data_IF_087748766475
#
_entry.id   IF_087748766475
#
_cell.length_a   1.000
_cell.length_b   1.000
_cell.length_c   1.000
_cell.angle_alpha   90.00
_cell.angle_beta   90.00
_cell.angle_gamma   90.00
#
_symmetry.space_group_name_H-M   'P 1'
#
loop_
_entity.id
_entity.type
_entity.pdbx_description
1 polymer ?
#
# COMPACT_ATOMS: atom_id res chain seq x y z
N UNK A 1 -56.89 -38.04 -0.30
CA UNK A 1 -55.72 -37.40 -0.81
C UNK A 1 -55.23 -36.04 -0.61
N UNK A 2 -55.90 -35.52 0.67
CA UNK A 2 -55.94 -33.87 1.08
C UNK A 2 -54.34 -33.65 1.39
N UNK A 3 -53.92 -34.76 2.95
CA UNK A 3 -52.87 -34.60 3.31
C UNK A 3 -51.43 -34.32 2.96
N UNK A 4 -51.28 -34.99 2.01
CA UNK A 4 -49.48 -35.17 1.35
C UNK A 4 -49.96 -33.45 0.45
N UNK A 5 -50.01 -33.11 0.06
CA UNK A 5 -50.01 -31.75 -0.53
C UNK A 5 -50.06 -30.59 0.21
N UNK A 6 -50.68 -30.65 1.76
CA UNK A 6 -50.44 -29.96 2.29
C UNK A 6 -49.24 -30.19 3.13
N UNK A 7 -48.33 -31.24 3.44
CA UNK A 7 -47.25 -31.64 3.93
C UNK A 7 -46.07 -31.16 2.90
N UNK A 8 -46.59 -31.34 1.63
CA UNK A 8 -44.91 -30.85 0.49
C UNK A 8 -44.94 -29.37 0.94
N UNK A 9 -46.09 -28.54 0.79
CA UNK A 9 -46.15 -26.91 1.04
C UNK A 9 -45.30 -26.58 2.45
N UNK A 10 -45.75 -27.50 3.86
CA UNK A 10 -45.04 -26.82 4.44
C UNK A 10 -43.23 -27.33 4.99
N UNK A 11 -42.96 -28.21 3.93
CA UNK A 11 -41.71 -28.78 3.99
C UNK A 11 -40.88 -27.17 2.76
N UNK A 12 -41.94 -26.71 1.79
CA UNK A 12 -41.14 -26.31 0.74
C UNK A 12 -40.58 -24.77 1.98
N UNK A 13 -41.72 -24.57 2.56
CA UNK A 13 -42.11 -23.02 3.65
C UNK A 13 -41.02 -23.22 4.69
N UNK A 14 -40.65 -24.44 4.67
CA UNK A 14 -39.72 -24.47 5.71
C UNK A 14 -37.39 -24.57 5.42
N UNK A 15 -37.91 -24.92 3.95
CA UNK A 15 -36.54 -24.92 3.35
C UNK A 15 -36.39 -23.47 2.71
N UNK A 16 -37.37 -22.59 2.61
CA UNK A 16 -37.46 -20.68 2.13
C UNK A 16 -36.99 -20.34 3.53
N UNK A 17 -37.06 -20.87 4.71
CA UNK A 17 -36.64 -20.10 6.58
C UNK A 17 -35.40 -20.31 6.35
N UNK A 18 -34.64 -21.19 5.87
CA UNK A 18 -33.54 -21.69 6.83
C UNK A 18 -32.11 -21.28 5.97
N UNK A 19 -32.79 -20.68 4.83
CA UNK A 19 -31.37 -20.07 3.33
C UNK A 19 -30.59 -18.71 4.20
N UNK A 20 -30.30 -18.09 5.31
CA UNK A 20 -30.20 -17.02 5.81
C UNK A 20 -29.63 -17.35 7.14
N UNK A 21 -28.15 -17.91 7.10
CA UNK A 21 -27.21 -18.01 7.70
C UNK A 21 -25.90 -17.07 7.14
N UNK A 22 -26.18 -16.21 7.67
CA UNK A 22 -25.63 -15.20 7.76
C UNK A 22 -24.02 -15.47 7.11
N UNK A 23 -23.71 -15.29 5.82
CA UNK A 23 -22.31 -15.02 5.31
C UNK A 23 -21.91 -13.77 6.70
N UNK A 24 -21.50 -13.90 7.38
CA UNK A 24 -20.37 -12.69 8.35
C UNK A 24 -19.64 -12.21 7.41
N UNK A 25 -19.92 -11.27 6.64
CA UNK A 25 -19.16 -10.36 5.49
C UNK A 25 -18.20 -10.10 6.87
N UNK A 26 -16.91 -10.06 6.84
CA UNK A 26 -15.78 -9.52 7.32
C UNK A 26 -15.70 -7.91 7.06
N UNK A 27 -16.66 -7.03 7.48
CA UNK A 27 -16.66 -5.71 7.07
C UNK A 27 -15.85 -5.03 7.02
N UNK A 28 -14.81 -5.26 7.69
CA UNK A 28 -13.32 -4.79 8.17
C UNK A 28 -12.23 -5.71 7.48
N UNK A 29 -11.56 -5.41 6.15
CA UNK A 29 -10.67 -5.93 5.51
C UNK A 29 -9.30 -5.13 5.61
N UNK A 30 -8.08 -5.60 6.18
CA UNK A 30 -6.92 -5.37 5.60
C UNK A 30 -6.36 -6.00 4.58
N UNK A 31 -5.74 -5.08 3.67
CA UNK A 31 -5.11 -5.67 2.87
C UNK A 31 -3.17 -5.59 2.22
N UNK A 32 -2.64 -6.78 2.10
CA UNK A 32 -1.11 -6.71 1.81
C UNK A 32 -0.78 -6.93 0.36
N UNK A 33 -0.16 -6.39 -0.51
CA UNK A 33 0.41 -6.80 -1.71
C UNK A 33 2.14 -7.04 -1.29
N UNK A 34 2.04 -8.13 -2.31
CA UNK A 34 3.87 -8.57 -2.58
C UNK A 34 3.95 -8.76 -3.62
N UNK A 35 5.32 -7.98 -4.11
CA UNK A 35 5.56 -8.40 -5.14
C UNK A 35 6.55 -8.95 -5.08
N UNK A 36 6.73 -9.81 -6.31
CA UNK A 36 7.74 -10.70 -6.28
C UNK A 36 7.63 -11.74 -5.17
N UNK A 37 7.17 -12.40 -4.68
CA UNK A 37 7.22 -12.88 -3.02
C UNK A 37 7.92 -14.39 -3.27
N UNK A 38 8.79 -14.07 -1.81
CA UNK A 38 10.19 -15.25 -1.52
C UNK A 38 9.59 -16.25 -0.77
N UNK A 39 10.36 -17.21 -0.84
CA UNK A 39 10.19 -18.46 0.45
C UNK A 39 11.59 -18.88 0.59
N UNK A 40 12.06 -18.82 1.74
CA UNK A 40 13.37 -19.06 2.03
C UNK A 40 14.23 -18.42 1.18
N UNK A 41 14.34 -16.91 1.14
CA UNK A 41 15.30 -16.14 0.59
C UNK A 41 15.16 -16.61 -1.30
N UNK A 42 14.25 -17.16 -1.91
CA UNK A 42 14.23 -16.91 -2.83
C UNK A 42 13.09 -17.03 -3.40
N UNK A 43 12.64 -16.66 -5.40
CA UNK A 43 10.92 -17.18 -5.60
C UNK A 43 10.24 -17.60 -5.25
N UNK A 44 8.81 -17.45 -5.07
CA UNK A 44 8.33 -18.65 -4.32
C UNK A 44 7.89 -18.85 -6.17
N UNK A 45 7.55 -20.38 -6.40
CA UNK A 45 7.38 -21.55 -7.26
C UNK A 45 5.57 -20.86 -7.34
N UNK A 46 5.45 -21.00 -8.38
CA UNK A 46 3.32 -20.71 -9.04
C UNK A 46 2.81 -22.04 -8.02
N UNK A 47 3.30 -23.09 -8.30
CA UNK A 47 2.74 -24.53 -8.32
C UNK A 47 3.52 -25.13 -7.11
N UNK A 48 2.75 -26.09 -6.75
CA UNK A 48 3.74 -27.28 -5.51
C UNK A 48 4.19 -28.27 -6.02
N UNK A 49 4.84 -28.69 -5.56
CA UNK A 49 6.48 -29.78 -5.93
C UNK A 49 5.77 -30.70 -7.11
N UNK A 50 4.43 -31.37 -6.30
CA UNK A 50 4.01 -32.62 -7.60
C UNK A 50 2.96 -31.93 -8.90
N UNK A 51 3.41 -30.21 -8.54
CA UNK A 51 2.15 -29.36 -9.80
C UNK A 51 0.73 -30.16 -9.25
N UNK A 52 0.40 -29.89 -8.67
CA UNK A 52 -1.34 -30.58 -8.98
C UNK A 52 -2.23 -28.93 -8.53
N UNK A 53 -1.25 -28.34 -7.51
CA UNK A 53 -1.72 -27.37 -6.87
C UNK A 53 -1.24 -25.91 -7.14
N UNK A 54 -1.77 -25.29 -8.03
CA UNK A 54 -1.33 -23.60 -8.67
C UNK A 54 -1.86 -22.50 -8.37
N UNK A 55 -0.98 -21.27 -8.13
CA UNK A 55 -1.61 -20.18 -8.68
C UNK A 55 -2.21 -19.61 -7.23
N UNK A 56 -3.92 -19.70 -6.74
CA UNK A 56 -4.44 -19.42 -5.73
C UNK A 56 -4.36 -20.12 -4.73
N UNK A 57 -4.19 -21.22 -4.67
CA UNK A 57 -3.60 -22.48 -3.29
C UNK A 57 -2.72 -22.15 -2.65
N UNK A 58 -1.72 -22.09 -3.93
CA UNK A 58 -0.20 -21.80 -2.99
C UNK A 58 -0.29 -20.98 -2.56
N UNK A 59 -0.98 -19.39 -3.09
CA UNK A 59 -1.22 -18.12 -2.72
C UNK A 59 -1.60 -18.15 -1.24
N UNK A 60 -2.87 -18.90 -1.44
CA UNK A 60 -3.36 -18.63 0.11
C UNK A 60 -2.63 -18.75 1.29
N UNK A 61 -2.19 -20.67 1.13
CA UNK A 61 -0.78 -21.15 1.84
C UNK A 61 -0.02 -19.87 2.06
N UNK A 62 0.61 -19.56 1.02
CA UNK A 62 1.96 -18.55 1.56
C UNK A 62 1.31 -17.37 2.44
N UNK A 63 -0.09 -16.67 2.24
CA UNK A 63 -1.17 -15.12 3.32
C UNK A 63 -0.83 -16.25 4.39
N UNK A 64 -1.29 -17.37 4.45
CA UNK A 64 -1.77 -18.01 5.93
C UNK A 64 -0.45 -18.43 6.57
N UNK A 65 0.28 -18.59 6.40
CA UNK A 65 1.95 -18.74 6.36
C UNK A 65 2.23 -17.08 7.33
N UNK A 66 1.90 -16.30 6.52
CA UNK A 66 2.18 -15.17 6.90
C UNK A 66 0.92 -13.98 7.92
N UNK A 67 0.10 -14.89 7.96
CA UNK A 67 -0.49 -14.86 9.14
C UNK A 67 -1.85 -14.03 8.66
N UNK A 68 -2.12 -13.97 7.56
CA UNK A 68 -3.68 -13.50 6.68
C UNK A 68 -4.35 -14.45 6.35
N UNK A 69 -5.55 -14.24 6.13
CA UNK A 69 -6.59 -15.51 6.29
C UNK A 69 -6.50 -15.85 4.56
N UNK A 70 -6.37 -15.18 3.57
CA UNK A 70 -6.54 -15.92 2.04
C UNK A 70 -5.81 -14.94 1.05
N UNK A 71 -5.54 -15.33 0.15
CA UNK A 71 -5.14 -14.35 -1.03
C UNK A 71 -6.58 -14.10 -2.15
N UNK A 72 -6.63 -12.73 -2.01
CA UNK A 72 -7.40 -12.11 -2.86
C UNK A 72 -7.18 -12.19 -4.44
N UNK A 73 -5.82 -11.65 -4.95
CA UNK A 73 -5.43 -12.04 -6.26
C UNK A 73 -3.70 -12.60 -6.15
N UNK A 74 -3.82 -13.19 -7.30
CA UNK A 74 -2.45 -13.92 -7.59
C UNK A 74 -2.06 -13.70 -9.10
N UNK A 75 -0.82 -13.33 -9.40
CA UNK A 75 -0.71 -13.17 -10.65
C UNK A 75 1.27 -14.01 -10.79
N UNK A 76 0.84 -14.68 -12.30
CA UNK A 76 1.90 -15.43 -12.37
C UNK A 76 2.89 -14.64 -13.47
N UNK A 77 4.08 -15.17 -12.63
CA UNK A 77 5.51 -14.31 -13.87
C UNK A 77 5.95 -15.65 -14.13
N UNK A 78 5.98 -15.83 -15.47
CA UNK A 78 6.67 -16.87 -16.28
C UNK A 78 8.05 -16.74 -16.57
N UNK A 79 8.53 -18.21 -16.36
CA UNK A 79 9.92 -18.49 -17.16
C UNK A 79 10.89 -17.40 -16.42
N UNK A 80 10.74 -17.96 -14.89
CA UNK A 80 11.58 -16.98 -13.93
C UNK A 80 13.60 -17.66 -13.59
N UNK A 81 12.93 -18.84 -14.09
CA UNK A 81 14.26 -19.66 -13.77
C UNK A 81 14.89 -20.35 -12.73
N UNK A 82 14.47 -19.87 -11.28
CA UNK A 82 14.53 -20.12 -10.25
C UNK A 82 13.76 -19.70 -9.14
N UNK A 83 13.16 -20.58 -8.58
CA UNK A 83 12.19 -20.37 -7.53
C UNK A 83 12.16 -21.83 -6.55
N UNK A 84 11.58 -21.75 -5.62
CA UNK A 84 11.28 -22.22 -4.10
C UNK A 84 9.84 -22.79 -4.40
N UNK A 85 9.40 -24.16 -4.30
CA UNK A 85 8.18 -24.45 -3.81
C UNK A 85 7.99 -24.68 -2.25
N UNK A 86 6.85 -24.01 -1.96
CA UNK A 86 5.88 -23.48 -0.71
C UNK A 86 5.93 -24.84 0.18
N UNK A 87 6.14 -24.78 1.55
CA UNK A 87 6.75 -25.88 2.68
C UNK A 87 7.55 -26.72 2.27
N UNK A 88 8.52 -26.75 0.85
CA UNK A 88 9.94 -27.91 0.84
C UNK A 88 11.44 -26.82 0.78
N UNK A 89 12.18 -28.08 0.65
CA UNK A 89 13.24 -27.43 0.74
C UNK A 89 13.69 -27.46 -1.02
N UNK A 90 12.70 -28.32 -1.86
CA UNK A 90 13.14 -28.77 -3.21
C UNK A 90 13.18 -26.65 -4.27
N UNK A 91 13.41 -26.86 -5.35
CA UNK A 91 13.67 -26.19 -6.12
C UNK A 91 13.18 -26.56 -7.65
N UNK A 92 12.22 -25.22 -8.21
CA UNK A 92 12.63 -25.60 -9.75
C UNK A 92 13.73 -24.36 -10.47
N UNK A 93 14.60 -25.06 -11.25
CA UNK A 93 15.51 -24.74 -11.88
C UNK A 93 15.39 -24.67 -13.41
N UNK A 94 15.28 -23.97 -14.09
CA UNK A 94 15.19 -23.72 -15.67
C UNK A 94 14.13 -23.00 -16.14
N UNK A 95 14.15 -22.82 -17.51
CA UNK A 95 13.24 -21.97 -17.89
C UNK A 95 12.06 -21.90 -17.70
N UNK A 96 11.09 -23.19 -17.68
CA UNK A 96 9.85 -23.45 -16.84
C UNK A 96 9.72 -23.27 -15.80
N UNK A 97 10.21 -23.15 -14.92
CA UNK A 97 10.18 -22.44 -13.46
C UNK A 97 9.34 -20.99 -13.45
N UNK A 98 8.24 -21.13 -12.89
CA UNK A 98 6.93 -19.96 -12.72
C UNK A 98 7.10 -19.50 -11.66
N UNK A 99 7.17 -18.42 -11.41
CA UNK A 99 6.72 -17.99 -9.62
C UNK A 99 5.43 -16.89 -10.02
N UNK A 100 5.51 -16.47 -8.66
CA UNK A 100 4.22 -14.93 -8.97
C UNK A 100 5.00 -13.84 -9.01
N UNK A 101 4.75 -13.52 -9.88
CA UNK A 101 4.48 -11.63 -9.86
C UNK A 101 4.21 -11.23 -8.72
N UNK A 102 2.83 -11.10 -8.35
CA UNK A 102 2.10 -10.76 -7.16
C UNK A 102 1.17 -11.34 -6.54
N UNK A 103 1.30 -11.58 -4.94
CA UNK A 103 0.44 -11.91 -4.50
C UNK A 103 -0.29 -10.81 -3.34
N UNK A 104 -1.66 -10.79 -3.62
CA UNK A 104 -2.90 -9.64 -2.78
C UNK A 104 -3.59 -10.89 -1.26
N UNK A 105 -2.64 -10.37 -0.42
CA UNK A 105 -3.38 -11.29 0.96
C UNK A 105 -4.44 -10.21 1.66
N UNK A 106 -5.26 -10.99 2.10
CA UNK A 106 -6.23 -10.57 2.91
C UNK A 106 -6.69 -10.60 4.14
N UNK A 107 -6.68 -10.08 5.15
CA UNK A 107 -7.25 -10.90 6.82
C UNK A 107 -8.69 -9.46 7.06
N UNK A 108 -9.30 -10.42 7.83
CA UNK A 108 -10.28 -9.58 8.24
C UNK A 108 -9.95 -9.09 10.06
N UNK A 109 -10.11 -8.12 9.94
CA UNK A 109 -9.85 -7.49 11.75
C UNK A 109 -11.16 -7.57 12.18
N UNK A 110 -11.06 -8.31 13.50
CA UNK A 110 -11.91 -8.08 14.34
C UNK A 110 -12.63 -7.41 15.40
N UNK A 111 -12.08 -6.05 14.93
CA UNK A 111 -12.09 -4.71 15.65
C UNK A 111 -12.41 -3.16 14.19
N UNK A 112 -13.06 -2.50 14.72
CA UNK A 112 -13.21 -1.14 13.57
C UNK A 112 -11.30 -0.72 13.63
N UNK A 113 -10.57 -0.96 12.86
CA UNK A 113 -9.39 0.20 12.54
C UNK A 113 -9.91 1.52 12.85
N UNK A 114 -9.19 2.10 13.93
CA UNK A 114 -9.60 3.79 13.69
C UNK A 114 -9.45 4.37 12.30
N UNK A 115 -10.29 5.10 12.24
CA UNK A 115 -10.55 6.01 10.81
C UNK A 115 -8.49 6.14 10.92
N UNK A 116 -8.32 6.14 9.57
CA UNK A 116 -6.93 6.47 9.26
C UNK A 116 -6.71 7.95 9.54
N UNK A 117 -6.40 8.53 10.66
CA UNK A 117 -6.28 9.41 11.20
C UNK A 117 -5.44 10.42 10.08
N UNK A 118 -6.08 11.16 8.77
CA UNK A 118 -5.35 11.91 7.67
C UNK A 118 -4.37 11.97 7.99
N UNK A 119 -3.19 11.57 8.14
CA UNK A 119 -1.76 12.40 7.53
C UNK A 119 -1.64 12.83 6.14
N UNK A 120 -2.93 12.66 5.69
CA UNK A 120 -2.89 13.50 4.47
C UNK A 120 -2.30 14.59 4.51
N UNK A 121 -2.04 15.88 5.87
CA UNK A 121 -1.88 16.85 5.85
C UNK A 121 -0.13 16.86 7.08
N UNK A 122 0.52 17.21 6.71
CA UNK A 122 2.30 17.45 7.58
C UNK A 122 2.52 18.62 7.29
N UNK A 123 2.19 19.52 8.86
CA UNK A 123 3.03 20.98 9.34
C UNK A 123 4.18 20.91 9.23
N UNK A 124 5.04 20.92 8.72
CA UNK A 124 6.45 21.49 8.48
C UNK A 124 6.60 23.21 9.08
N UNK A 125 6.84 23.24 10.51
CA UNK A 125 7.19 24.73 10.84
C UNK A 125 8.65 25.05 10.64
N UNK A 126 9.25 25.95 10.23
CA UNK A 126 10.26 26.52 9.50
C UNK A 126 11.32 25.38 9.37
N UNK A 127 10.14 24.89 7.71
CA UNK A 127 10.92 24.02 6.92
C UNK A 127 12.79 23.61 6.26
N UNK A 128 13.11 22.64 6.47
CA UNK A 128 14.82 22.54 6.49
C UNK A 128 14.59 21.21 5.44
N UNK A 129 15.51 21.64 4.70
CA UNK A 129 16.24 20.36 3.98
C UNK A 129 17.81 20.00 3.72
N UNK A 130 18.28 19.18 4.38
CA UNK A 130 19.68 19.09 4.47
C UNK A 130 20.53 19.64 5.48
N UNK A 131 19.50 20.06 6.48
CA UNK A 131 20.05 21.17 7.67
C UNK A 131 19.94 22.81 7.04
N UNK A 132 19.53 23.02 5.86
CA UNK A 132 19.38 24.53 5.86
C UNK A 132 17.84 25.14 6.00
N UNK A 133 17.56 26.24 6.21
CA UNK A 133 16.23 26.46 5.67
C UNK A 133 15.85 27.06 4.51
N UNK A 134 14.52 26.19 4.02
CA UNK A 134 14.21 26.21 2.97
C UNK A 134 13.79 28.24 2.41
N UNK A 135 14.45 28.20 1.09
CA UNK A 135 14.21 29.71 0.64
C UNK A 135 12.97 29.68 0.03
N UNK A 136 12.09 30.99 0.42
CA UNK A 136 11.13 30.84 -0.69
C UNK A 136 11.02 30.78 -2.22
N UNK A 137 12.23 30.80 -2.74
CA UNK A 137 12.21 30.49 -3.65
C UNK A 137 13.24 29.25 -4.52
N UNK A 138 12.38 28.61 -5.38
CA UNK A 138 13.39 27.01 -5.71
C UNK A 138 14.09 27.63 -6.54
N UNK A 139 14.65 28.84 -6.98
CA UNK A 139 15.85 29.26 -7.47
C UNK A 139 16.01 30.35 -7.22
N UNK A 140 17.37 31.22 -7.36
CA UNK A 140 17.77 32.57 -7.09
C UNK A 140 16.50 33.15 -7.76
N UNK A 141 15.54 33.84 -7.15
CA UNK A 141 14.63 35.22 -7.81
C UNK A 141 13.89 34.31 -8.85
N UNK A 142 13.58 32.86 -8.54
CA UNK A 142 12.48 32.25 -9.69
C UNK A 142 11.67 31.18 -9.07
N UNK A 143 10.39 31.12 -9.51
CA UNK A 143 9.45 29.75 -8.88
C UNK A 143 9.27 30.20 -7.54
N UNK A 144 8.62 31.29 -6.73
CA UNK A 144 8.83 31.66 -5.60
C UNK A 144 7.52 31.71 -4.95
N UNK A 145 7.31 30.75 -3.88
CA UNK A 145 6.27 30.08 -3.06
C UNK A 145 5.81 29.02 -3.42
N UNK A 146 4.92 28.45 -4.08
CA UNK A 146 3.79 27.79 -4.45
C UNK A 146 4.39 26.52 -5.03
N UNK A 147 5.96 26.80 -5.60
CA UNK A 147 6.42 26.09 -7.08
C UNK A 147 7.37 25.22 -5.52
N UNK A 148 8.25 26.24 -4.87
CA UNK A 148 9.35 25.91 -4.08
C UNK A 148 8.53 24.88 -3.28
N UNK A 149 7.54 25.27 -2.78
CA UNK A 149 6.41 24.55 -1.80
C UNK A 149 6.44 23.33 -2.22
N UNK A 150 6.18 22.53 -3.32
CA UNK A 150 5.33 22.02 -4.04
C UNK A 150 6.67 20.67 -3.98
N UNK A 151 7.71 21.45 -4.71
CA UNK A 151 9.41 21.13 -4.21
C UNK A 151 9.57 20.16 -3.38
N UNK A 152 9.45 21.21 -1.86
CA UNK A 152 10.06 20.30 -0.65
C UNK A 152 8.70 19.68 -0.15
N UNK A 153 7.73 19.65 -0.60
CA UNK A 153 6.83 18.52 0.05
C UNK A 153 6.93 17.01 -1.14
N UNK A 154 6.93 17.64 -2.10
CA UNK A 154 7.23 16.12 -3.68
C UNK A 154 8.74 15.46 -2.80
N UNK A 155 9.80 15.98 -1.76
CA UNK A 155 11.12 15.70 -1.25
C UNK A 155 11.14 15.18 -0.06
N UNK A 156 9.83 15.33 0.97
CA UNK A 156 9.15 15.05 1.93
C UNK A 156 8.32 13.84 1.88
N UNK A 157 7.95 13.16 0.77
CA UNK A 157 7.14 12.17 0.25
C UNK A 157 5.44 12.53 0.29
N UNK A 158 5.62 13.71 -0.35
CA UNK A 158 4.44 14.02 -0.21
C UNK A 158 3.70 14.93 -1.30
N UNK A 159 2.42 14.94 -2.48
CA UNK A 159 1.93 15.14 -3.43
C UNK A 159 2.05 16.83 -3.91
N UNK A 160 1.73 17.39 -2.86
CA UNK A 160 2.05 18.80 -3.05
C UNK A 160 2.09 19.81 -1.34
N UNK A 161 1.85 21.17 -1.97
CA UNK A 161 1.73 22.29 -0.25
C UNK A 161 0.34 22.36 -0.86
N UNK A 162 -0.67 22.36 0.68
CA UNK A 162 -2.00 22.66 0.71
C UNK A 162 -2.21 24.32 0.98
N UNK A 163 -0.92 24.32 2.03
CA UNK A 163 -0.59 26.13 2.40
C UNK A 163 0.71 26.20 2.74
N UNK A 164 1.27 27.27 2.33
CA UNK A 164 2.50 27.91 3.23
C UNK A 164 2.62 29.28 3.51
N UNK A 165 3.37 29.53 4.27
CA UNK A 165 3.95 31.44 4.63
C UNK A 165 4.91 32.15 4.20
N UNK A 166 5.74 32.53 3.97
CA UNK A 166 6.71 33.21 3.70
C UNK A 166 7.00 33.83 4.99
N UNK A 167 8.22 33.88 5.35
CA UNK A 167 9.05 35.14 6.50
C UNK A 167 10.35 36.05 5.41
N UNK A 168 10.06 37.18 5.61
CA UNK A 168 11.37 37.97 5.28
C UNK A 168 12.23 38.23 6.16
N UNK A 169 13.47 38.29 5.34
CA UNK A 169 14.22 38.79 6.62
C UNK A 169 15.28 37.85 7.32
N UNK A 170 15.78 37.13 6.63
CA UNK A 170 16.07 35.77 7.17
C UNK A 170 17.57 35.93 7.12
N UNK A 171 18.57 35.32 8.08
CA UNK A 171 20.00 35.45 7.81
C UNK A 171 20.43 34.60 7.19
N UNK A 172 20.03 33.26 7.04
CA UNK A 172 20.32 32.35 5.39
C UNK A 172 19.26 31.37 5.10
N UNK A 173 19.10 30.91 3.83
CA UNK A 173 18.62 29.78 3.64
C UNK A 173 19.23 30.02 2.29
N UNK A 174 18.55 28.34 1.96
CA UNK A 174 19.04 27.73 0.81
C UNK A 174 18.06 27.16 -0.15
N UNK A 175 18.11 27.43 -1.57
CA UNK A 175 17.22 27.31 -2.80
C UNK A 175 16.63 25.74 -2.73
N UNK A 176 16.01 25.13 -3.00
CA UNK A 176 15.27 23.99 -3.43
C UNK A 176 15.61 23.46 -4.49
N UNK A 177 15.60 23.73 -5.71
CA UNK A 177 16.02 23.47 -6.62
C UNK A 177 17.39 23.50 -6.88
N UNK A 178 18.17 24.46 -6.99
CA UNK A 178 19.51 25.32 -7.51
C UNK A 178 20.62 24.83 -6.22
N UNK A 179 19.93 24.59 -4.78
CA UNK A 179 21.11 24.76 -3.81
C UNK A 179 21.63 25.79 -3.71
N UNK A 180 21.31 26.79 -4.44
CA UNK A 180 21.91 28.50 -4.08
C UNK A 180 21.72 28.79 -2.40
N UNK A 181 22.94 29.50 -1.89
CA UNK A 181 22.71 29.99 -0.73
C UNK A 181 22.43 31.06 -0.68
N UNK A 182 21.62 32.01 0.30
CA UNK A 182 21.73 33.31 0.62
C UNK A 182 21.48 33.61 1.18
N UNK A 183 22.35 34.92 1.93
CA UNK A 183 22.80 35.37 3.20
C UNK A 183 22.71 36.55 3.43
N UNK A 184 22.30 37.51 4.76
CA UNK A 184 21.42 38.08 5.24
C UNK A 184 20.10 38.68 5.29
N UNK A 185 20.43 39.90 5.55
CA UNK A 185 18.36 40.45 5.88
C UNK A 185 17.80 40.50 4.45
N UNK A 186 18.42 40.19 3.37
CA UNK A 186 17.30 40.41 1.57
C UNK A 186 16.87 38.98 1.92
N UNK A 187 17.49 38.25 2.78
CA UNK A 187 16.70 36.44 2.03
C UNK A 187 15.35 36.18 2.87
N UNK A 188 14.66 35.32 2.30
CA UNK A 188 13.19 34.84 2.21
C UNK A 188 13.00 33.40 2.78
N UNK A 189 12.21 32.99 3.46
CA UNK A 189 12.22 31.67 4.09
C UNK A 189 10.47 31.16 3.89
N UNK A 190 10.37 29.58 3.99
CA UNK A 190 8.98 29.63 4.26
C UNK A 190 9.01 29.66 5.78
N UNK A 191 8.04 30.17 6.56
CA UNK A 191 7.45 29.92 7.79
C UNK A 191 7.11 28.80 8.29
N UNK A 192 6.76 28.56 7.53
CA UNK A 192 5.45 27.36 7.39
C UNK A 192 4.87 26.32 6.11
N UNK A 193 5.05 25.23 6.12
CA UNK A 193 4.56 24.82 4.42
C UNK A 193 3.88 23.48 5.39
N UNK A 194 2.14 23.30 5.22
CA UNK A 194 1.37 22.14 5.13
C UNK A 194 1.37 21.27 3.32
N UNK A 195 2.15 20.10 3.55
CA UNK A 195 2.02 19.24 2.97
C UNK A 195 0.51 18.48 2.94
N UNK A 196 0.28 17.86 1.59
CA UNK A 196 -0.82 17.37 1.46
C UNK A 196 -0.70 16.08 0.48
N UNK A 197 -1.05 14.98 0.65
CA UNK A 197 -0.64 13.22 0.39
C UNK A 197 -1.92 12.85 0.00
#
# INVERSE_FOLDING_TARGET
MSNFRNFLVFILLFFSFCGQLAASSKQNLAFRNFWHPTYLGQRLDYCTLDGKECGKDVANRYCQMLGYDYATQNVIAYNVGLTNYLGSRAQCKGWRCNGFMTIVCAIGLSHTPPKPYHYREKRFAVPRYNDYRVDWCLERNKGCGKQAANSFCNRMGYMQAKNFVKQTQVSATKTIGSQELCFGNQCNAFKMIICYR
#
